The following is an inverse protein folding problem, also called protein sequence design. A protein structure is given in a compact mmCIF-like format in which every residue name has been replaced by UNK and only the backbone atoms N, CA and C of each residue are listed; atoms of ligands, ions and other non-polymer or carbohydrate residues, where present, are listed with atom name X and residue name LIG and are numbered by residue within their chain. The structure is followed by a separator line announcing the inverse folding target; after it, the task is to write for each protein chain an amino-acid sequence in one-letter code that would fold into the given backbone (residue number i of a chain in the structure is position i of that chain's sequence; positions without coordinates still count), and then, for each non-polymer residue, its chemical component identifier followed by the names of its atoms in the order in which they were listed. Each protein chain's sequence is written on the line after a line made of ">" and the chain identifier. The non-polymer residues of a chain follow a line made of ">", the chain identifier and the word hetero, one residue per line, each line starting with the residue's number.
data_IF_135959876039
#
_entry.id   IF_135959876039
#
_cell.length_a   1.000
_cell.length_b   1.000
_cell.length_c   1.000
_cell.angle_alpha   90.00
_cell.angle_beta   90.00
_cell.angle_gamma   90.00
#
_symmetry.space_group_name_H-M   'P 1'
#
loop_
_entity.id
_entity.type
_entity.pdbx_description
1 polymer ?
#
# COMPACT_ATOMS: atom_id res chain seq x y z
N UNK A 1 -8.17 -8.33 -5.56
CA UNK A 1 -8.43 -7.81 -3.69
C UNK A 1 -9.99 -7.50 -3.57
N UNK A 2 -9.98 -8.78 -2.45
CA UNK A 2 -11.54 -8.71 -1.94
C UNK A 2 -12.28 -6.69 -1.93
N UNK A 3 -13.18 -6.30 -1.93
CA UNK A 3 -13.62 -5.14 -1.57
C UNK A 3 -13.96 -4.65 -0.16
N UNK A 4 -13.76 -5.82 0.72
CA UNK A 4 -13.69 -5.59 2.24
C UNK A 4 -12.38 -5.22 2.61
N UNK A 5 -11.47 -6.05 2.19
CA UNK A 5 -9.95 -6.18 2.91
C UNK A 5 -9.71 -4.81 2.36
N UNK A 6 -10.03 -4.14 0.95
CA UNK A 6 -9.73 -2.85 0.39
C UNK A 6 -9.76 -1.40 1.30
N UNK A 7 -10.97 -1.95 1.91
CA UNK A 7 -11.89 -0.74 2.62
C UNK A 7 -11.41 -1.09 4.35
N UNK A 8 -11.42 -1.92 4.57
CA UNK A 8 -11.06 -2.29 6.11
C UNK A 8 -9.69 -2.96 6.86
N UNK A 9 -8.56 -3.32 5.68
CA UNK A 9 -7.63 -4.03 5.66
C UNK A 9 -7.83 -5.48 6.17
N UNK A 10 -6.49 -5.53 6.75
CA UNK A 10 -6.41 -6.96 7.47
C UNK A 10 -6.11 -6.67 9.09
N UNK A 11 -6.77 -7.13 10.03
CA UNK A 11 -5.56 -7.31 11.36
C UNK A 11 -4.24 -7.27 11.48
N UNK A 12 -3.98 -6.46 12.01
CA UNK A 12 -2.20 -6.02 11.63
C UNK A 12 -1.64 -6.27 10.55
N UNK A 13 -2.18 -6.17 9.60
CA UNK A 13 -1.35 -6.01 8.50
C UNK A 13 -1.19 -4.79 8.57
N UNK A 14 0.19 -3.93 7.58
CA UNK A 14 0.35 -2.82 7.10
C UNK A 14 0.49 -2.98 5.73
N UNK A 15 -0.20 -1.49 5.38
CA UNK A 15 -0.22 -1.43 3.84
C UNK A 15 0.45 -0.17 3.10
N UNK A 16 1.59 -0.54 1.85
CA UNK A 16 2.18 0.09 0.90
C UNK A 16 1.76 -0.19 -0.10
N UNK A 17 2.67 1.45 -0.78
CA UNK A 17 2.54 1.59 -2.46
C UNK A 17 4.08 0.57 -2.97
N UNK A 18 3.37 -0.47 -3.75
CA UNK A 18 4.59 -1.11 -4.38
C UNK A 18 4.74 -0.77 -5.64
N UNK A 19 5.71 -0.20 -6.32
CA UNK A 19 5.74 -0.23 -7.77
C UNK A 19 6.27 -1.54 -8.25
N UNK A 20 5.48 -1.88 -9.77
CA UNK A 20 5.83 -2.61 -10.41
C UNK A 20 6.74 -3.10 -11.29
N UNK A 21 6.94 -1.44 -11.93
CA UNK A 21 7.92 -1.37 -13.02
C UNK A 21 9.33 -1.35 -11.93
N UNK A 22 9.45 -0.76 -10.72
CA UNK A 22 10.75 -0.93 -9.89
C UNK A 22 11.06 -2.11 -8.98
N UNK A 23 9.91 -3.09 -8.55
CA UNK A 23 9.50 -4.07 -8.02
C UNK A 23 9.96 -3.66 -6.70
N UNK A 24 9.73 -2.50 -6.07
CA UNK A 24 10.23 -1.88 -4.94
C UNK A 24 8.57 -1.63 -4.00
N UNK A 25 8.71 -1.43 -2.44
CA UNK A 25 8.05 -0.59 -2.01
C UNK A 25 8.36 1.03 -2.14
N UNK A 26 7.56 2.59 -2.55
CA UNK A 26 8.09 3.42 -2.60
C UNK A 26 7.17 4.37 -1.43
N UNK A 27 7.42 5.46 -1.48
CA UNK A 27 6.56 7.04 -0.72
C UNK A 27 6.83 6.53 1.19
N UNK A 28 6.84 5.78 1.18
CA UNK A 28 7.06 5.24 2.63
C UNK A 28 6.01 5.21 3.22
N UNK A 29 4.90 4.86 2.41
CA UNK A 29 3.93 4.73 3.20
C UNK A 29 3.10 3.06 3.74
N UNK A 30 2.76 3.33 5.20
CA UNK A 30 2.90 2.35 6.14
C UNK A 30 1.27 2.32 6.87
N UNK A 31 0.05 2.13 6.00
CA UNK A 31 -1.40 2.48 6.31
C UNK A 31 -1.69 1.33 7.09
N UNK A 32 -3.53 1.20 7.93
CA UNK A 32 -3.66 -0.07 7.94
C UNK A 32 -4.72 -0.95 6.95
N UNK A 33 -4.96 0.20 5.65
CA UNK A 33 -5.85 -0.16 4.84
C UNK A 33 -4.85 -0.04 3.45
N UNK A 34 -5.11 -0.97 2.53
CA UNK A 34 -5.26 -0.65 0.81
C UNK A 34 -5.79 0.53 0.85
N UNK A 35 -6.80 0.72 0.82
CA UNK A 35 -7.52 2.62 0.46
C UNK A 35 -6.50 3.33 1.06
N UNK A 36 -6.84 3.21 2.39
CA UNK A 36 -5.54 4.89 2.70
C UNK A 36 -4.29 4.57 1.87
N UNK A 37 -3.53 4.03 2.36
CA UNK A 37 -2.13 3.58 1.23
C UNK A 37 -2.70 4.27 -0.32
N UNK A 38 -3.63 3.81 -0.88
CA UNK A 38 -3.77 4.33 -2.00
C UNK A 38 -4.19 6.26 -2.30
N UNK A 39 -4.70 6.32 -1.02
CA UNK A 39 -5.38 7.64 -0.89
C UNK A 39 -4.19 8.25 -0.31
N UNK A 40 -2.82 8.10 0.34
CA UNK A 40 -1.72 8.45 0.58
C UNK A 40 -0.92 8.76 -0.53
N UNK A 41 -0.72 7.86 -1.74
CA UNK A 41 -0.19 7.78 -2.75
C UNK A 41 -1.00 9.11 -3.75
N UNK A 42 -2.34 9.35 -4.05
CA UNK A 42 -2.56 9.89 -4.48
C UNK A 42 -2.47 11.85 -3.87
N UNK A 43 -2.20 11.92 -2.54
CA UNK A 43 -1.65 12.89 -2.08
C UNK A 43 -0.11 13.59 -2.08
N UNK A 44 0.62 12.66 -2.67
CA UNK A 44 1.77 12.34 -2.43
C UNK A 44 1.98 12.42 -4.36
N UNK A 45 1.62 11.83 -5.18
CA UNK A 45 1.71 12.42 -6.10
C UNK A 45 0.85 12.81 -7.42
N UNK A 46 -0.60 13.37 -6.98
CA UNK A 46 -1.61 13.29 -7.31
C UNK A 46 -1.94 12.69 -8.74
N UNK A 47 -2.37 13.03 -9.93
CA UNK A 47 -2.84 12.15 -11.05
C UNK A 47 -1.99 11.53 -11.52
N UNK A 48 -0.33 11.37 -11.00
CA UNK A 48 0.61 9.91 -11.20
C UNK A 48 0.44 8.77 -10.80
N UNK A 49 -0.30 8.67 -9.61
CA UNK A 49 -0.84 8.12 -8.77
C UNK A 49 -1.64 6.72 -9.48
N UNK A 50 -2.44 7.77 -10.99
CA UNK A 50 -3.17 6.98 -11.80
C UNK A 50 -2.55 5.93 -12.95
N UNK A 51 -1.46 5.75 -12.78
CA UNK A 51 -0.40 5.24 -13.36
C UNK A 51 -0.62 3.55 -13.06
N UNK A 52 -0.56 2.45 -13.81
CA UNK A 52 -0.85 1.05 -13.87
C UNK A 52 0.39 0.59 -12.97
N UNK A 53 1.37 1.31 -12.94
CA UNK A 53 2.44 0.58 -12.24
C UNK A 53 2.49 0.70 -10.42
N UNK A 54 1.47 1.20 -10.18
CA UNK A 54 1.15 1.54 -8.47
C UNK A 54 0.37 0.69 -8.16
N UNK A 55 0.84 -0.27 -7.09
CA UNK A 55 -0.12 -1.24 -6.35
C UNK A 55 -0.28 -1.07 -5.06
N UNK A 56 -1.76 -1.41 -4.41
CA UNK A 56 -1.74 -1.56 -2.70
C UNK A 56 -0.85 -2.62 -2.31
N UNK A 57 0.33 -3.11 -1.52
CA UNK A 57 0.32 -4.70 -1.18
C UNK A 57 0.34 -4.03 0.26
N UNK A 58 0.46 -5.90 0.64
CA UNK A 58 1.01 -5.43 2.28
C UNK A 58 2.74 -5.69 2.77
N UNK A 59 2.73 -5.02 3.31
CA UNK A 59 4.08 -4.85 3.57
C UNK A 59 4.42 -6.09 4.44
N UNK A 60 5.72 -6.37 4.17
CA UNK A 60 6.16 -7.40 4.81
C UNK A 60 5.83 -7.73 6.79
N UNK A 61 5.10 -8.50 7.47
CA UNK A 61 5.28 -8.27 8.65
C UNK A 61 6.63 -8.16 9.30
N UNK A 62 7.10 -7.39 9.56
CA UNK A 62 8.07 -7.54 10.84
C UNK A 62 8.14 -8.23 12.03
N UNK A 63 8.12 -10.00 11.44
CA UNK A 63 8.43 -10.50 12.65
C UNK A 63 9.18 -10.48 13.34
N UNK A 64 9.02 -9.85 14.19
CA UNK A 64 10.66 -9.42 15.27
C UNK A 64 10.63 -10.67 16.04
N UNK A 65 11.34 -11.44 15.43
CA UNK A 65 12.06 -12.90 16.19
C UNK A 65 12.86 -12.24 17.14
N UNK A 66 12.20 -12.43 18.42
CA UNK A 66 12.80 -11.87 19.41
C UNK A 66 13.87 -11.62 19.46
#
# INVERSE_FOLDING_TARGET
>A
MKRETYQRGLPGAKWGIWNCSRKEFQFDICEDTPMLAVARLFQKIGDDARQWRFEPRQLPRTVNVR
#
